data_IF_492308641699
#
_entry.id   IF_492308641699
#
_cell.length_a   1.000
_cell.length_b   1.000
_cell.length_c   1.000
_cell.angle_alpha   90.00
_cell.angle_beta   90.00
_cell.angle_gamma   90.00
#
_symmetry.space_group_name_H-M   'P 1'
#
loop_
_entity.id
_entity.type
_entity.pdbx_description
1 polymer ?
#
# COMPACT_ATOMS: atom_id res chain seq x y z
N UNK A 1 -23.27 -9.17 37.29
CA UNK A 1 -22.81 -8.46 36.74
C UNK A 1 -22.67 -8.97 35.04
N UNK A 2 -23.44 -7.77 34.17
CA UNK A 2 -23.22 -7.70 32.66
C UNK A 2 -21.93 -8.04 32.28
N UNK A 3 -21.24 -9.13 31.53
CA UNK A 3 -19.85 -8.65 31.20
C UNK A 3 -19.68 -7.87 30.20
N UNK A 4 -18.63 -7.66 29.75
CA UNK A 4 -17.96 -6.68 28.56
C UNK A 4 -19.01 -6.62 27.67
N UNK A 5 -19.15 -5.32 27.55
CA UNK A 5 -20.19 -5.27 26.21
C UNK A 5 -19.35 -5.45 25.33
N UNK A 6 -20.24 -5.14 23.98
CA UNK A 6 -19.24 -5.39 22.64
C UNK A 6 -18.48 -4.78 22.18
N UNK A 7 -18.45 -3.45 23.20
CA UNK A 7 -17.18 -2.47 22.89
C UNK A 7 -16.47 -2.52 23.80
N UNK A 8 -16.36 -3.57 24.65
CA UNK A 8 -15.56 -4.02 25.78
C UNK A 8 -14.30 -5.12 25.58
N UNK A 9 -13.02 -4.73 26.08
CA UNK A 9 -12.80 -5.78 25.87
C UNK A 9 -12.92 -7.33 26.47
N UNK A 10 -13.32 -8.78 25.68
CA UNK A 10 -14.06 -10.32 26.28
C UNK A 10 -13.53 -11.13 25.09
N UNK A 11 -13.83 -12.63 25.57
CA UNK A 11 -13.23 -13.56 25.34
C UNK A 11 -13.27 -13.71 23.65
N UNK A 12 -14.32 -13.69 22.67
CA UNK A 12 -14.21 -13.73 21.68
C UNK A 12 -13.64 -13.07 20.95
N UNK A 13 -12.25 -12.95 20.30
CA UNK A 13 -11.30 -12.08 19.92
C UNK A 13 -12.14 -11.92 18.28
N UNK A 14 -12.75 -12.90 17.66
CA UNK A 14 -12.74 -12.51 16.02
C UNK A 14 -14.04 -11.07 16.01
N UNK A 15 -14.89 -11.50 17.21
CA UNK A 15 -15.76 -10.59 17.09
C UNK A 15 -15.49 -9.05 17.40
N UNK A 16 -14.10 -8.89 18.02
CA UNK A 16 -13.65 -7.47 18.46
C UNK A 16 -13.60 -6.67 16.85
N UNK A 17 -14.21 -5.19 17.11
CA UNK A 17 -14.69 -4.24 15.90
C UNK A 17 -13.30 -3.69 15.47
N UNK A 18 -12.06 -3.97 15.72
CA UNK A 18 -10.92 -3.83 14.18
C UNK A 18 -11.49 -4.89 13.76
N UNK A 19 -11.25 -6.09 13.92
CA UNK A 19 -11.43 -7.80 13.04
C UNK A 19 -12.61 -7.50 12.64
N UNK A 20 -13.76 -7.43 12.76
CA UNK A 20 -15.41 -7.09 11.74
C UNK A 20 -14.77 -5.99 10.93
N UNK A 21 -13.80 -4.75 11.21
CA UNK A 21 -13.71 -3.63 10.08
C UNK A 21 -12.70 -4.27 9.09
N UNK A 22 -11.78 -5.47 9.66
CA UNK A 22 -10.54 -6.29 8.64
C UNK A 22 -11.82 -7.10 7.89
N UNK A 23 -12.39 -7.50 8.05
CA UNK A 23 -13.39 -8.67 7.60
C UNK A 23 -14.11 -7.91 6.71
N UNK A 24 -14.20 -6.29 6.73
CA UNK A 24 -15.13 -5.26 5.51
C UNK A 24 -14.29 -5.26 4.53
N UNK A 25 -13.08 -4.68 5.52
CA UNK A 25 -11.96 -4.08 4.73
C UNK A 25 -11.71 -5.27 3.12
N UNK A 26 -11.43 -7.06 3.72
CA UNK A 26 -11.39 -8.00 2.70
C UNK A 26 -12.48 -7.86 2.03
N UNK A 27 -13.46 -7.74 2.11
CA UNK A 27 -15.36 -7.65 1.55
C UNK A 27 -14.90 -7.02 0.56
N UNK A 28 -14.79 -5.49 0.53
CA UNK A 28 -14.57 -4.40 -0.14
C UNK A 28 -13.49 -4.56 -1.39
N UNK A 29 -12.10 -5.16 -1.01
CA UNK A 29 -11.49 -5.07 -1.80
C UNK A 29 -11.94 -5.94 -2.49
N UNK A 30 -12.04 -7.47 -2.18
CA UNK A 30 -13.11 -8.29 -3.14
C UNK A 30 -13.74 -7.90 -3.79
N UNK A 31 -14.79 -7.09 -3.19
CA UNK A 31 -15.82 -6.35 -4.55
C UNK A 31 -15.08 -5.60 -5.30
N UNK A 32 -14.39 -4.71 -5.02
CA UNK A 32 -13.74 -3.62 -6.30
C UNK A 32 -13.01 -4.48 -7.34
N UNK A 33 -12.24 -5.74 -7.16
CA UNK A 33 -11.82 -6.37 -8.26
C UNK A 33 -12.17 -7.53 -8.76
N UNK A 34 -13.49 -7.72 -8.36
CA UNK A 34 -15.04 -8.00 -8.95
C UNK A 34 -15.45 -7.68 -10.17
N UNK A 35 -15.80 -6.12 -9.69
CA UNK A 35 -15.93 -5.15 -10.67
C UNK A 35 -14.74 -4.37 -11.51
N UNK A 36 -13.76 -4.23 -11.16
CA UNK A 36 -12.37 -4.36 -11.81
C UNK A 36 -12.70 -3.72 -13.67
N UNK A 37 -13.04 -4.71 -14.40
CA UNK A 37 -13.21 -4.70 -15.86
C UNK A 37 -14.72 -4.15 -16.22
N UNK A 38 -15.92 -4.46 -15.28
CA UNK A 38 -17.17 -3.97 -15.13
C UNK A 38 -17.62 -2.49 -15.08
N UNK A 39 -17.11 -2.08 -13.94
CA UNK A 39 -17.22 -0.29 -13.47
C UNK A 39 -15.91 0.23 -12.27
N UNK A 40 -15.34 0.90 -13.42
CA UNK A 40 -13.70 1.44 -12.83
C UNK A 40 -14.41 2.15 -11.91
N UNK A 41 -14.98 3.22 -11.60
CA UNK A 41 -15.47 4.16 -10.79
C UNK A 41 -16.00 2.83 -9.17
N UNK A 42 -16.77 2.19 -9.57
CA UNK A 42 -17.27 0.99 -8.16
C UNK A 42 -15.69 0.63 -8.10
N UNK A 43 -15.01 -0.03 -8.89
CA UNK A 43 -13.33 -0.45 -7.87
C UNK A 43 -12.81 0.67 -7.55
N UNK A 44 -12.57 1.72 -8.04
CA UNK A 44 -11.58 2.74 -7.43
C UNK A 44 -12.35 3.23 -6.12
N UNK A 45 -14.00 3.45 -5.95
CA UNK A 45 -14.39 3.69 -4.73
C UNK A 45 -14.62 3.10 -3.61
N UNK A 46 -14.97 1.24 -3.88
CA UNK A 46 -14.35 0.25 -3.27
C UNK A 46 -13.40 -0.33 -2.46
N UNK A 47 -12.08 -0.15 -3.46
CA UNK A 47 -10.64 -0.41 -2.80
C UNK A 47 -10.21 1.69 -2.02
N UNK A 48 -10.89 2.09 -2.61
CA UNK A 48 -10.96 3.66 -1.60
C UNK A 48 -11.64 3.09 -0.09
N UNK A 49 -12.76 2.41 -0.14
CA UNK A 49 -13.37 2.51 0.98
C UNK A 49 -12.47 1.25 2.07
N UNK A 50 -11.68 0.11 1.38
CA UNK A 50 -10.89 -0.53 1.97
C UNK A 50 -9.95 0.07 2.61
N UNK A 51 -9.40 0.73 1.75
CA UNK A 51 -7.97 1.76 2.25
C UNK A 51 -8.61 2.40 3.32
N UNK A 52 -9.51 2.95 3.69
CA UNK A 52 -9.88 3.80 4.75
C UNK A 52 -10.22 2.91 5.76
N UNK A 53 -10.87 1.84 5.74
CA UNK A 53 -10.82 1.26 6.89
C UNK A 53 -9.66 0.35 7.08
N UNK A 54 -8.80 0.49 6.45
CA UNK A 54 -7.33 0.00 7.28
C UNK A 54 -6.69 0.93 8.56
N UNK A 55 -6.66 2.40 8.16
CA UNK A 55 -6.90 2.88 9.49
C UNK A 55 -7.54 3.19 10.51
N UNK A 56 -8.55 2.97 10.47
CA UNK A 56 -9.70 2.35 11.01
C UNK A 56 -9.98 1.80 12.19
N UNK A 57 -9.47 0.28 11.85
CA UNK A 57 -9.36 -0.64 12.34
C UNK A 57 -8.19 -0.60 13.77
N UNK A 58 -6.85 0.16 12.78
CA UNK A 58 -5.73 -0.04 13.76
C UNK A 58 -6.30 1.34 15.16
N UNK A 59 -6.69 2.39 14.73
CA UNK A 59 -7.68 3.37 15.45
C UNK A 59 -8.73 2.55 16.35
N UNK A 60 -9.97 2.08 16.02
CA UNK A 60 -10.45 1.53 16.99
C UNK A 60 -10.14 0.40 18.07
N UNK A 61 -8.81 -0.57 17.24
CA UNK A 61 -8.15 -1.39 18.18
C UNK A 61 -7.79 -0.54 19.53
N UNK A 62 -7.16 0.78 19.43
CA UNK A 62 -6.83 1.58 20.47
C UNK A 62 -7.68 2.08 21.12
N UNK A 63 -8.47 2.69 20.88
CA UNK A 63 -9.60 3.54 21.22
C UNK A 63 -10.07 2.51 22.55
N UNK A 64 -10.46 0.85 21.99
CA UNK A 64 -11.08 -0.14 22.88
C UNK A 64 -10.60 -0.62 23.27
N UNK A 65 -9.01 -0.46 23.50
CA UNK A 65 -8.47 -1.97 23.92
C UNK A 65 -9.09 -2.96 23.60
N UNK A 66 -9.27 -3.49 22.11
CA UNK A 66 -9.26 -4.55 21.71
C UNK A 66 -8.30 -4.99 20.71
N UNK A 67 -7.06 -4.20 20.91
CA UNK A 67 -5.80 -4.69 20.66
C UNK A 67 -5.47 -6.31 20.10
N UNK A 68 -4.97 -7.26 19.49
CA UNK A 68 -5.13 -8.82 19.34
C UNK A 68 -3.66 -9.08 18.55
N UNK A 69 -3.13 -10.00 18.76
CA UNK A 69 -1.64 -10.77 17.67
C UNK A 69 -2.95 -11.29 16.43
N UNK A 70 -4.17 -11.98 16.85
CA UNK A 70 -4.73 -12.03 15.42
C UNK A 70 -5.26 -10.58 14.91
N UNK A 71 -5.54 -9.87 15.24
CA UNK A 71 -5.90 -8.53 14.36
C UNK A 71 -4.72 -8.00 13.80
N UNK A 72 -3.20 -8.08 14.68
CA UNK A 72 -2.02 -7.52 14.11
C UNK A 72 -1.56 -8.22 13.09
N UNK A 73 -1.94 -9.78 12.98
CA UNK A 73 -1.62 -10.53 11.17
C UNK A 73 -2.88 -10.42 10.57
N UNK A 74 -4.01 -9.84 10.57
CA UNK A 74 -5.05 -9.72 10.09
C UNK A 74 -5.00 -8.42 8.96
N UNK A 75 -4.84 -7.46 9.69
CA UNK A 75 -4.31 -5.78 9.29
C UNK A 75 -3.36 -6.18 8.12
N UNK A 76 -2.01 -6.79 8.88
CA UNK A 76 -0.27 -6.73 8.16
C UNK A 76 -0.51 -7.69 6.40
N UNK A 77 -1.85 -8.87 6.58
CA UNK A 77 -1.50 -9.48 5.73
C UNK A 77 -2.48 -9.03 4.77
N UNK A 78 -4.12 -8.94 4.72
CA UNK A 78 -4.88 -7.99 4.20
C UNK A 78 -4.28 -6.52 3.65
N UNK A 79 -3.51 -6.11 4.38
CA UNK A 79 -2.71 -5.07 3.21
C UNK A 79 -2.18 -5.33 2.39
N UNK A 80 -1.37 -6.43 2.67
CA UNK A 80 -0.10 -6.86 1.15
C UNK A 80 -1.04 -7.31 -0.01
N UNK A 81 -2.43 -8.31 0.85
CA UNK A 81 -3.06 -9.23 -0.51
C UNK A 81 -4.02 -7.83 -1.18
N UNK A 82 -4.64 -7.26 -0.39
CA UNK A 82 -4.81 -5.93 -0.98
C UNK A 82 -3.89 -5.20 -2.21
N UNK A 83 -2.33 -4.97 -1.66
CA UNK A 83 -1.40 -4.22 -2.74
C UNK A 83 -1.56 -5.05 -4.09
N UNK A 84 -1.18 -6.21 -3.47
CA UNK A 84 -1.38 -7.37 -4.72
C UNK A 84 -1.95 -7.61 -5.69
N UNK A 85 -3.24 -7.72 -5.26
CA UNK A 85 -4.59 -7.87 -6.15
C UNK A 85 -4.42 -7.06 -7.28
N UNK A 86 -4.37 -5.55 -6.70
CA UNK A 86 -3.89 -4.22 -7.01
C UNK A 86 -2.94 -3.99 -8.28
N UNK A 87 -1.79 -5.19 -7.93
CA UNK A 87 -0.85 -5.05 -8.86
C UNK A 87 -1.14 -6.06 -9.71
N UNK A 88 -1.75 -6.88 -9.55
CA UNK A 88 -2.03 -7.85 -10.43
C UNK A 88 -3.44 -7.55 -11.31
N UNK A 89 -4.21 -6.58 -11.29
CA UNK A 89 -5.23 -6.26 -12.08
C UNK A 89 -4.54 -5.00 -13.13
N UNK A 90 -3.70 -3.97 -12.38
CA UNK A 90 -2.85 -3.35 -12.86
C UNK A 90 -1.99 -3.96 -14.42
N UNK A 91 -1.46 -4.99 -14.13
CA UNK A 91 -0.74 -5.81 -15.12
C UNK A 91 -1.04 -6.57 -16.06
N UNK A 92 -3.04 -6.74 -15.99
CA UNK A 92 -3.43 -7.67 -16.53
C UNK A 92 -4.46 -6.18 -17.56
N UNK A 93 -4.00 -5.01 -17.02
CA UNK A 93 -4.52 -4.21 -18.02
C UNK A 93 -3.24 -3.58 -18.90
N UNK A 94 -2.07 -3.47 -18.56
CA UNK A 94 -0.98 -3.05 -18.84
C UNK A 94 0.27 -4.18 -19.00
N UNK A 95 0.03 -5.12 -19.67
CA UNK A 95 0.65 -6.33 -19.55
C UNK A 95 2.48 -6.19 -19.92
N UNK A 96 2.73 -4.70 -20.63
CA UNK A 96 4.03 -4.28 -20.46
C UNK A 96 4.74 -4.22 -19.85
N UNK A 97 3.83 -3.92 -18.35
CA UNK A 97 4.57 -3.58 -16.95
C UNK A 97 4.55 -4.47 -16.33
N UNK A 98 4.20 -5.94 -16.75
CA UNK A 98 3.96 -7.19 -15.55
C UNK A 98 4.93 -7.34 -14.82
N UNK A 99 6.50 -7.50 -15.58
CA UNK A 99 7.16 -7.89 -14.79
C UNK A 99 7.83 -7.04 -13.16
N UNK A 100 7.72 -5.69 -13.76
CA UNK A 100 8.07 -5.07 -13.07
C UNK A 100 6.62 -5.32 -11.89
N UNK A 101 5.34 -4.94 -12.06
CA UNK A 101 4.66 -5.80 -10.93
C UNK A 101 4.36 -6.73 -10.22
N UNK A 102 5.61 -7.38 -11.09
CA UNK A 102 5.63 -9.05 -10.78
C UNK A 102 7.10 -8.51 -9.32
N UNK A 103 7.77 -7.95 -9.54
CA UNK A 103 8.86 -7.28 -8.90
C UNK A 103 8.67 -6.58 -7.74
N UNK A 104 7.74 -5.95 -7.63
CA UNK A 104 7.50 -4.94 -6.94
C UNK A 104 6.57 -5.94 -5.38
N UNK A 105 5.72 -7.06 -6.01
CA UNK A 105 5.05 -7.74 -5.29
C UNK A 105 6.27 -8.88 -4.58
N UNK A 106 7.11 -9.35 -5.23
CA UNK A 106 8.44 -9.46 -4.56
C UNK A 106 9.20 -9.36 -3.39
N UNK A 107 9.45 -8.07 -3.45
CA UNK A 107 9.86 -6.76 -2.71
C UNK A 107 9.17 -6.75 -1.78
N UNK A 108 7.78 -6.22 -1.92
CA UNK A 108 6.81 -5.61 -0.60
C UNK A 108 6.73 -7.81 0.58
N UNK A 109 6.41 -8.37 -0.52
CA UNK A 109 6.33 -9.68 0.71
C UNK A 109 7.50 -10.35 1.06
N UNK A 110 8.64 -10.09 0.40
CA UNK A 110 10.15 -10.69 0.82
C UNK A 110 10.21 -10.08 2.19
N UNK A 111 10.15 -8.36 1.78
CA UNK A 111 10.75 -7.51 2.98
C UNK A 111 9.99 -7.30 4.29
N UNK A 112 9.20 -7.68 4.25
CA UNK A 112 7.52 -7.86 5.36
C UNK A 112 7.97 -9.53 5.92
N UNK A 113 8.26 -10.06 5.48
CA UNK A 113 7.92 -12.06 5.37
C UNK A 113 9.47 -11.63 6.58
N UNK A 114 10.48 -11.41 6.08
CA UNK A 114 11.76 -11.34 6.43
C UNK A 114 11.41 -10.63 8.00
N UNK A 115 11.36 -9.21 7.48
CA UNK A 115 10.97 -8.93 9.08
C UNK A 115 10.13 -9.06 10.35
N UNK A 116 9.36 -10.29 9.44
CA UNK A 116 8.65 -10.66 10.86
C UNK A 116 9.50 -11.60 11.44
N UNK A 117 9.94 -12.51 10.44
CA UNK A 117 10.46 -13.58 11.13
C UNK A 117 11.84 -13.04 11.69
N UNK A 118 12.40 -11.92 11.70
CA UNK A 118 13.13 -11.67 12.43
C UNK A 118 13.41 -11.08 13.60
N UNK A 119 12.11 -10.27 13.69
CA UNK A 119 11.43 -9.77 15.07
C UNK A 119 11.12 -10.84 15.61
N UNK A 120 10.71 -12.08 15.36
CA UNK A 120 10.02 -13.30 16.31
C UNK A 120 11.63 -13.84 16.66
N UNK A 121 12.81 -13.97 15.95
CA UNK A 121 13.85 -14.81 16.20
C UNK A 121 14.65 -13.86 17.31
N UNK A 122 14.64 -12.93 16.97
CA UNK A 122 15.38 -11.61 17.62
C UNK A 122 14.49 -11.75 19.34
N UNK A 123 13.77 -12.53 19.65
CA UNK A 123 12.52 -12.48 20.94
C UNK A 123 12.05 -11.23 21.16
N UNK A 124 11.58 -10.41 20.55
CA UNK A 124 10.61 -9.03 21.24
C UNK A 124 11.28 -8.41 22.20
N UNK A 125 12.90 -8.53 21.72
CA UNK A 125 13.57 -7.65 22.16
C UNK A 125 13.81 -6.09 22.04
N UNK A 126 12.94 -5.15 22.33
CA UNK A 126 12.73 -3.76 21.42
C UNK A 126 14.04 -3.24 21.24
N UNK A 127 14.76 -3.44 20.20
CA UNK A 127 15.90 -2.89 20.00
C UNK A 127 15.00 -2.21 18.60
N UNK A 128 13.89 -1.56 18.42
CA UNK A 128 13.91 0.17 17.89
C UNK A 128 15.68 0.55 17.91
N UNK A 129 16.05 0.41 17.42
CA UNK A 129 17.77 0.91 17.23
C UNK A 129 18.18 -0.27 15.61
N UNK A 130 17.25 0.39 14.91
CA UNK A 130 17.41 0.01 13.57
C UNK A 130 18.43 1.53 12.84
N UNK A 131 20.02 1.35 13.54
CA UNK A 131 20.97 2.01 13.06
C UNK A 131 21.22 1.84 11.51
N UNK A 132 20.10 2.17 10.58
CA UNK A 132 20.04 2.11 9.24
C UNK A 132 21.01 4.03 9.40
N UNK A 133 22.29 3.64 8.07
CA UNK A 133 22.81 4.88 7.99
C UNK A 133 22.70 5.74 7.43
N UNK A 134 21.71 5.50 7.04
CA UNK A 134 20.49 6.86 6.33
C UNK A 134 19.66 7.34 6.64
N UNK A 135 19.57 8.79 6.54
CA UNK A 135 18.49 9.43 7.63
C UNK A 135 17.51 9.39 6.90
N UNK A 136 17.15 9.39 5.65
CA UNK A 136 15.43 8.82 5.32
C UNK A 136 14.84 7.48 5.77
N UNK A 137 15.31 6.69 5.73
CA UNK A 137 14.95 5.31 6.44
C UNK A 137 14.98 5.60 8.21
N UNK A 138 15.72 6.16 8.23
CA UNK A 138 15.53 6.72 9.95
C UNK A 138 14.14 7.26 10.07
N UNK A 139 13.98 8.48 9.31
CA UNK A 139 12.34 9.59 9.13
C UNK A 139 11.44 8.63 8.98
N UNK A 140 11.13 7.64 7.72
CA UNK A 140 10.17 6.48 7.56
C UNK A 140 9.65 5.61 8.65
N UNK A 141 10.98 5.54 9.69
CA UNK A 141 10.42 4.68 10.54
C UNK A 141 10.01 5.85 11.78
N UNK A 142 10.87 6.17 11.82
CA UNK A 142 10.72 7.35 13.42
C UNK A 142 9.36 8.47 12.91
N UNK A 143 8.95 8.81 11.77
CA UNK A 143 7.64 9.14 11.80
C UNK A 143 6.95 8.40 11.36
N UNK A 144 5.19 7.66 11.97
CA UNK A 144 4.16 7.30 11.71
C UNK A 144 3.09 7.96 10.61
N UNK A 145 3.28 9.38 10.48
CA UNK A 145 2.68 10.39 9.27
C UNK A 145 3.56 10.21 8.41
N UNK A 146 4.97 10.34 7.84
CA UNK A 146 5.80 10.23 7.08
C UNK A 146 5.45 8.91 6.39
N UNK A 147 5.68 7.69 7.18
CA UNK A 147 5.09 6.19 6.56
C UNK A 147 4.07 6.09 5.80
N UNK A 148 3.03 7.02 6.72
CA UNK A 148 1.59 6.59 6.48
C UNK A 148 1.13 7.60 4.78
N UNK A 149 2.10 8.73 4.77
CA UNK A 149 2.22 9.26 3.61
C UNK A 149 2.61 8.41 2.36
N UNK A 150 3.46 7.52 2.57
CA UNK A 150 4.45 6.92 1.77
C UNK A 150 3.81 5.69 1.21
N UNK A 151 2.78 5.37 2.24
CA UNK A 151 2.16 4.13 2.01
C UNK A 151 1.03 4.62 0.77
N UNK A 152 -0.29 5.65 1.45
CA UNK A 152 -0.87 6.04 0.56
C UNK A 152 -0.35 6.71 -0.67
N UNK A 153 0.70 7.21 -1.19
CA UNK A 153 1.33 7.52 -1.97
C UNK A 153 1.49 6.41 -3.21
N UNK A 154 1.74 5.16 -2.77
CA UNK A 154 1.71 4.14 -3.61
C UNK A 154 0.48 2.93 -3.57
N UNK A 155 -0.68 3.08 -2.95
CA UNK A 155 -1.95 3.03 -3.32
C UNK A 155 -2.30 3.57 -4.30
N UNK A 156 -2.07 5.18 -4.17
CA UNK A 156 -3.07 5.95 -5.07
C UNK A 156 -1.92 5.77 -6.41
N UNK A 157 -0.54 5.50 -6.39
CA UNK A 157 0.21 5.52 -8.10
C UNK A 157 -0.90 4.37 -8.68
N UNK A 158 -0.77 3.10 -7.78
CA UNK A 158 -1.45 1.94 -8.54
C UNK A 158 -2.65 2.07 -9.20
N UNK A 159 -3.65 2.92 -8.36
CA UNK A 159 -4.80 3.28 -8.86
C UNK A 159 -4.65 4.15 -9.84
N UNK A 160 -4.02 5.28 -9.35
CA UNK A 160 -4.35 6.22 -10.84
C UNK A 160 -3.51 5.37 -12.45
N UNK A 161 -2.22 4.28 -12.32
CA UNK A 161 -1.96 3.52 -13.39
C UNK A 161 -3.39 2.85 -13.67
N UNK A 162 -3.95 2.13 -12.60
CA UNK A 162 -5.54 1.86 -13.15
C UNK A 162 -6.66 2.67 -13.71
N UNK A 163 -6.42 3.78 -13.54
CA UNK A 163 -7.92 4.39 -13.72
C UNK A 163 -7.08 5.30 -15.01
N UNK A 164 -5.74 5.12 -15.46
CA UNK A 164 -5.74 5.68 -16.88
C UNK A 164 -5.96 4.82 -18.18
N UNK A 165 -5.99 3.89 -17.83
CA UNK A 165 -6.92 2.53 -18.86
C UNK A 165 -8.25 3.11 -19.19
N UNK A 166 -9.39 3.84 -18.67
CA UNK A 166 -10.57 4.73 -18.70
C UNK A 166 -10.60 5.89 -19.23
N UNK A 167 -10.55 6.45 -20.00
CA UNK A 167 -11.01 7.56 -20.61
C UNK A 167 -12.21 8.37 -19.73
N UNK A 168 -13.06 7.64 -19.05
CA UNK A 168 -14.03 8.22 -18.46
C UNK A 168 -13.61 8.76 -16.87
N UNK A 169 -12.52 8.00 -16.91
CA UNK A 169 -11.61 8.44 -14.52
C UNK A 169 -11.14 9.56 -15.19
N UNK A 170 -10.51 9.46 -16.40
CA UNK A 170 -9.12 10.71 -16.66
C UNK A 170 -9.59 11.52 -17.02
N UNK A 171 -10.77 11.69 -17.86
CA UNK A 171 -11.97 13.17 -18.22
C UNK A 171 -12.32 14.15 -17.23
N UNK A 172 -11.61 13.91 -15.99
CA UNK A 172 -12.14 14.95 -14.99
C UNK A 172 -10.53 15.63 -14.76
N UNK A 173 -10.50 16.71 -15.62
CA UNK A 173 -9.57 17.48 -15.99
C UNK A 173 -9.37 18.83 -15.11
N UNK A 174 -8.30 19.41 -15.17
CA UNK A 174 -8.33 20.82 -15.19
C UNK A 174 -8.35 21.64 -15.84
N UNK A 175 -8.76 22.55 -16.68
CA UNK A 175 -8.74 23.48 -18.13
C UNK A 175 -7.25 24.06 -17.66
N UNK A 176 -6.36 24.21 -18.58
CA UNK A 176 -5.34 25.00 -18.80
C UNK A 176 -5.30 26.51 -18.94
N UNK A 177 -4.64 27.29 -18.36
CA UNK A 177 -4.53 28.17 -19.04
C UNK A 177 -4.12 28.78 -20.26
N UNK A 178 -4.96 29.41 -21.05
CA UNK A 178 -4.77 29.53 -22.49
C UNK A 178 -4.92 28.68 -23.42
N UNK A 179 -5.86 27.50 -23.30
CA UNK A 179 -5.35 26.41 -24.28
C UNK A 179 -4.54 25.98 -24.25
N UNK A 180 -3.52 26.01 -23.85
CA UNK A 180 -2.26 25.29 -23.81
C UNK A 180 -2.06 23.61 -23.32
N UNK A 181 -1.83 22.83 -24.63
CA UNK A 181 -1.76 21.53 -24.35
C UNK A 181 -0.51 20.95 -23.91
N UNK A 182 -0.88 19.71 -23.04
CA UNK A 182 0.48 19.11 -22.67
C UNK A 182 0.68 18.08 -23.70
N UNK A 183 1.53 18.17 -24.54
CA UNK A 183 2.36 17.19 -25.31
C UNK A 183 3.74 16.76 -24.98
N UNK A 184 4.19 15.63 -24.83
CA UNK A 184 4.94 15.02 -24.26
C UNK A 184 5.91 14.69 -25.50
N UNK A 185 7.11 14.69 -24.93
CA UNK A 185 8.39 14.59 -26.35
C UNK A 185 8.77 13.74 -26.86
N UNK A 186 8.35 12.95 -28.04
CA UNK A 186 8.37 12.11 -29.31
C UNK A 186 8.75 10.68 -28.31
N UNK A 187 10.69 10.87 -27.84
CA UNK A 187 11.35 10.51 -27.65
C UNK A 187 10.78 9.81 -26.28
N UNK A 188 9.88 10.21 -25.01
CA UNK A 188 9.75 9.92 -24.26
C UNK A 188 8.52 8.58 -24.46
N UNK A 189 7.47 9.40 -25.46
CA UNK A 189 6.58 8.13 -25.81
C UNK A 189 6.79 6.87 -26.59
N UNK A 190 8.09 7.01 -27.74
CA UNK A 190 8.75 5.87 -27.91
C UNK A 190 9.19 5.26 -26.71
N UNK A 191 9.68 5.19 -25.76
CA UNK A 191 10.18 4.86 -24.41
C UNK A 191 9.18 4.35 -23.35
N UNK A 192 8.30 4.96 -23.30
CA UNK A 192 7.31 4.81 -22.25
C UNK A 192 5.89 4.95 -22.97
N UNK A 193 4.93 4.54 -23.99
CA UNK A 193 3.52 4.76 -24.42
C UNK A 193 2.49 4.70 -23.94
N UNK A 194 2.68 3.98 -22.69
CA UNK A 194 1.81 4.32 -21.77
C UNK A 194 1.69 5.71 -20.99
N UNK A 195 2.68 6.81 -21.30
CA UNK A 195 2.18 8.08 -20.93
C UNK A 195 1.01 9.03 -21.89
N UNK A 196 1.48 8.90 -22.83
CA UNK A 196 -0.02 9.08 -23.59
C UNK A 196 -1.37 9.12 -22.92
N UNK A 197 -1.40 7.74 -22.47
CA UNK A 197 -3.05 7.91 -21.57
C UNK A 197 -3.22 8.52 -20.59
N UNK A 198 -2.15 10.03 -19.92
CA UNK A 198 -2.28 10.71 -18.92
C UNK A 198 -2.27 11.56 -19.24
N UNK A 199 -2.06 11.85 -20.74
CA UNK A 199 -2.60 13.02 -21.69
C UNK A 199 -3.92 13.25 -21.67
N UNK A 200 -4.94 14.46 -21.19
CA UNK A 200 -6.05 15.32 -21.55
C UNK A 200 -5.88 15.75 -22.28
N UNK A 201 -7.22 15.64 -23.75
CA UNK A 201 -6.97 17.23 -24.47
C UNK A 201 -7.44 18.23 -24.05
N UNK A 202 -8.40 18.19 -22.62
CA UNK A 202 -8.98 19.80 -22.30
C UNK A 202 -7.94 19.91 -21.07
N UNK A 203 -6.84 19.82 -21.07
CA UNK A 203 -5.86 20.04 -19.66
C UNK A 203 -5.11 18.91 -18.89
N UNK A 204 -4.96 19.22 -17.39
CA UNK A 204 -4.18 17.99 -16.92
C UNK A 204 -5.43 17.10 -16.20
N UNK A 205 -5.51 16.30 -16.30
CA UNK A 205 -6.50 15.19 -15.18
C UNK A 205 -6.50 14.85 -14.28
N UNK A 206 -7.23 14.84 -13.10
CA UNK A 206 -6.55 15.38 -12.11
C UNK A 206 -6.15 13.88 -10.91
N UNK A 207 -6.63 12.70 -11.50
CA UNK A 207 -5.61 12.19 -11.80
C UNK A 207 -3.84 11.57 -11.80
N UNK A 208 -3.85 12.68 -12.87
CA UNK A 208 -2.50 12.66 -13.23
C UNK A 208 -1.41 13.28 -12.25
N UNK A 209 -2.41 14.44 -11.68
CA UNK A 209 -1.55 15.52 -10.92
C UNK A 209 -1.61 15.21 -9.46
N UNK A 210 -2.57 13.90 -9.02
CA UNK A 210 -2.33 12.87 -8.16
C UNK A 210 -1.34 11.90 -8.58
N UNK A 211 -1.38 11.44 -9.27
CA UNK A 211 -0.03 10.01 -9.49
C UNK A 211 1.47 10.70 -9.55
N UNK A 212 1.23 11.83 -10.30
CA UNK A 212 2.68 12.81 -9.58
C UNK A 212 3.31 13.02 -8.78
N UNK A 213 2.51 14.02 -8.16
CA UNK A 213 2.38 13.98 -6.63
C UNK A 213 2.78 12.72 -5.64
N UNK A 214 2.52 11.98 -5.97
CA UNK A 214 2.29 10.10 -5.06
C UNK A 214 3.96 9.29 -5.80
N UNK A 215 4.59 9.79 -6.56
CA UNK A 215 5.77 9.55 -7.16
C UNK A 215 7.35 9.95 -5.97
N UNK A 216 7.37 10.94 -5.68
CA UNK A 216 8.23 11.12 -4.21
C UNK A 216 8.33 9.99 -3.21
N UNK A 217 6.66 9.89 -2.60
CA UNK A 217 6.45 8.70 -1.68
C UNK A 217 6.25 7.25 -2.23
N UNK A 218 6.45 7.20 -3.39
CA UNK A 218 6.06 5.43 -4.02
C UNK A 218 7.36 4.64 -3.80
N UNK A 219 8.52 6.12 -4.44
CA UNK A 219 10.08 5.62 -4.76
C UNK A 219 10.65 5.31 -3.43
N UNK A 220 10.31 6.58 -2.24
CA UNK A 220 10.71 6.22 -0.79
C UNK A 220 10.29 4.96 0.10
N UNK A 221 9.40 4.50 -0.23
CA UNK A 221 8.59 3.26 -0.07
C UNK A 221 9.16 2.33 -0.59
N UNK A 222 9.42 1.78 -1.66
CA UNK A 222 10.71 0.89 -2.13
C UNK A 222 11.68 0.80 -1.93
N UNK A 223 12.47 2.04 -1.83
CA UNK A 223 13.90 2.22 -1.05
C UNK A 223 13.82 1.82 0.17
N UNK A 224 12.98 1.93 1.64
CA UNK A 224 12.28 1.76 2.52
C UNK A 224 11.94 -0.18 2.49
N UNK A 225 11.34 -0.60 1.78
CA UNK A 225 11.29 -1.98 1.74
C UNK A 225 13.13 -2.85 1.24
N UNK A 226 13.62 -2.72 0.25
CA UNK A 226 15.30 -3.40 0.29
C UNK A 226 15.67 -2.75 0.94
N UNK A 227 15.72 -1.66 1.49
CA UNK A 227 16.79 -1.72 3.24
C UNK A 227 16.43 -2.65 4.07
N UNK A 228 14.90 -2.39 4.57
CA UNK A 228 13.91 -3.52 5.48
C UNK A 228 14.27 -5.08 5.46
N UNK A 229 14.69 -5.73 4.08
CA UNK A 229 14.61 -6.65 3.42
C UNK A 229 16.32 -7.35 3.99
N UNK A 230 17.41 -6.05 3.46
CA UNK A 230 19.05 -6.79 3.76
C UNK A 230 18.37 -6.18 5.30
N UNK A 231 18.18 -5.46 6.08
CA UNK A 231 18.42 -5.46 7.32
C UNK A 231 17.82 -6.80 8.04
N UNK A 232 16.77 -7.15 7.61
CA UNK A 232 16.40 -8.35 8.42
C UNK A 232 17.20 -9.26 7.71
N UNK A 233 17.40 -9.34 6.40
CA UNK A 233 18.46 -10.87 6.32
C UNK A 233 19.73 -10.78 7.52
N UNK A 234 20.47 -9.47 7.19
CA UNK A 234 21.80 -9.42 8.42
C UNK A 234 21.49 -9.73 9.72
N UNK A 235 20.05 -9.92 9.99
CA UNK A 235 19.68 -9.74 11.38
C UNK A 235 19.90 -11.38 11.71
N UNK A 236 19.14 -11.98 10.74
CA UNK A 236 18.58 -13.59 11.09
C UNK A 236 20.22 -14.54 10.72
N UNK A 237 21.20 -13.83 9.60
CA UNK A 237 22.50 -14.33 9.73
C UNK A 237 23.41 -14.21 11.00
N UNK A 238 22.64 -13.12 11.48
CA UNK A 238 23.71 -12.67 13.08
C UNK A 238 23.29 -13.50 14.39
N UNK A 239 21.31 -13.90 14.13
CA UNK A 239 21.30 -14.67 14.71
C UNK A 239 21.94 -16.38 15.08
N UNK A 240 22.08 -16.86 13.95
CA UNK A 240 22.56 -17.77 13.57
C UNK A 240 24.17 -18.46 13.61
N UNK A 241 24.98 -16.85 13.79
CA UNK A 241 25.88 -16.77 14.18
C UNK A 241 26.39 -17.00 16.01
N UNK A 242 25.00 -16.54 16.30
CA UNK A 242 25.15 -16.75 17.83
C UNK A 242 24.86 -18.03 18.11
N UNK A 243 23.90 -18.92 17.42
CA UNK A 243 24.21 -20.39 17.75
C UNK A 243 24.81 -21.44 17.69
N UNK A 244 26.16 -20.78 16.91
CA UNK A 244 27.40 -21.18 16.73
C UNK A 244 28.35 -21.21 17.95
N UNK A 245 28.02 -20.28 18.99
CA UNK A 245 28.92 -20.30 20.12
C UNK A 245 28.16 -20.93 21.48
#
# INVERSE_FOLDING_TARGET
MAGPGFFGRHSNVYTYVPNLIGYARVAAALYAFGVAFKSPYQCIIAYFLSFVCDELDGRFARMLNQTSTLGAVLDMVTDRLATTGLLIIVSLVYPQIHTLCIALVFLDIFSHWFQMYASLALGATTHKDVRSKSGLVRLYYSNRVFMGYCCICCEVLYLVIYASMWPGVMGIALPLPNGVRLELPARVLEVAPVLERFLVPSGVSIMTILGIAALPGFFTKQICNWVQLRTAADQLIAVDAQKKK
#
